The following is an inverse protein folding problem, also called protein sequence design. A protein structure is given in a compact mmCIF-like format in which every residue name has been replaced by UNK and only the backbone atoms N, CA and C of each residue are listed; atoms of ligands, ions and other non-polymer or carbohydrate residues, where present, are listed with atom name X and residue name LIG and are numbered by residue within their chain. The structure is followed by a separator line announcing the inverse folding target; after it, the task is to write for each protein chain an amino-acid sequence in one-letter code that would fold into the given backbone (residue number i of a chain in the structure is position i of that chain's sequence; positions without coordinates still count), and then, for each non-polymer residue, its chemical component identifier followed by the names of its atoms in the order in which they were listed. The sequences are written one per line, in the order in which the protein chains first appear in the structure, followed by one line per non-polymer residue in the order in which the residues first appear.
data_IF_695323139214
#
_entry.id   IF_695323139214
#
_cell.length_a   1.000
_cell.length_b   1.000
_cell.length_c   1.000
_cell.angle_alpha   90.00
_cell.angle_beta   90.00
_cell.angle_gamma   90.00
#
_symmetry.space_group_name_H-M   'P 1'
#
loop_
_entity.id
_entity.type
_entity.pdbx_description
1 polymer ?
#
# COMPACT_ATOMS: atom_id res chain seq x y z
N UNK A 1 -1.40 -12.93 -16.20
CA UNK A 1 -0.21 -12.45 -15.49
C UNK A 1 -0.40 -12.16 -13.72
N UNK A 2 0.52 -12.77 -13.11
CA UNK A 2 0.30 -11.90 -11.79
C UNK A 2 1.24 -10.70 -11.45
N UNK A 3 0.13 -9.14 -11.30
CA UNK A 3 0.90 -7.68 -11.30
C UNK A 3 1.82 -8.21 -10.07
N UNK A 4 1.88 -9.10 -9.06
CA UNK A 4 2.39 -8.99 -7.67
C UNK A 4 3.69 -9.55 -7.91
N UNK A 5 3.83 -10.41 -8.84
CA UNK A 5 4.89 -11.16 -9.27
C UNK A 5 6.48 -11.08 -8.34
N UNK A 6 6.57 -11.46 -7.61
CA UNK A 6 7.97 -10.81 -6.53
C UNK A 6 7.87 -10.01 -6.18
N UNK A 7 6.72 -9.26 -5.14
CA UNK A 7 6.65 -8.10 -4.81
C UNK A 7 5.74 -8.66 -3.38
N UNK A 8 6.48 -7.96 -2.22
CA UNK A 8 5.98 -8.31 -1.02
C UNK A 8 4.61 -7.60 -1.13
N UNK A 9 4.27 -7.90 0.40
CA UNK A 9 3.36 -6.57 1.22
C UNK A 9 4.20 -5.46 1.17
N UNK A 10 5.31 -5.87 1.87
CA UNK A 10 5.88 -4.62 2.28
C UNK A 10 7.25 -3.92 1.30
N UNK A 11 6.98 -4.35 0.31
CA UNK A 11 7.35 -3.51 -1.04
C UNK A 11 6.17 -2.45 -1.55
N UNK A 12 5.24 -3.46 -1.06
CA UNK A 12 4.17 -2.36 -2.31
C UNK A 12 3.73 -1.38 -1.13
N UNK A 13 4.20 -1.37 0.56
CA UNK A 13 3.68 -0.23 1.47
C UNK A 13 4.88 0.58 1.19
N UNK A 14 6.58 -0.02 0.79
CA UNK A 14 6.98 0.97 0.74
C UNK A 14 7.22 2.20 -0.90
N UNK A 15 6.81 1.46 -1.67
CA UNK A 15 6.35 2.32 -3.32
C UNK A 15 5.59 3.01 -3.05
N UNK A 16 4.57 2.76 -2.14
CA UNK A 16 3.38 3.49 -2.03
C UNK A 16 3.79 4.54 -1.03
N UNK A 17 4.65 4.48 -0.37
CA UNK A 17 4.77 5.66 0.74
C UNK A 17 5.72 6.58 0.00
N UNK A 18 6.41 5.82 -0.79
CA UNK A 18 7.39 6.63 -1.44
C UNK A 18 6.70 7.45 -2.64
N UNK A 19 6.20 7.11 -2.99
CA UNK A 19 5.29 8.11 -4.30
C UNK A 19 4.16 8.71 -3.67
N UNK A 20 3.52 8.21 -2.50
CA UNK A 20 2.66 9.12 -2.40
C UNK A 20 2.38 9.60 -0.61
N UNK A 21 3.10 9.55 -0.12
CA UNK A 21 3.07 9.90 1.45
C UNK A 21 2.71 8.92 2.38
N UNK A 22 2.76 9.09 3.96
CA UNK A 22 1.68 8.58 4.58
C UNK A 22 0.64 9.52 4.81
N UNK A 23 0.22 10.60 4.86
CA UNK A 23 -1.02 11.79 4.37
C UNK A 23 -1.76 10.98 3.87
N UNK A 24 -1.29 11.24 2.55
CA UNK A 24 -2.15 10.76 1.42
C UNK A 24 -2.73 9.17 1.50
N UNK A 25 -1.36 8.26 1.74
CA UNK A 25 -2.36 6.78 2.24
C UNK A 25 -3.25 6.78 3.30
N UNK A 26 -3.08 7.72 4.21
CA UNK A 26 -4.41 7.55 5.19
C UNK A 26 -5.41 8.35 4.60
N UNK A 27 -5.58 9.09 3.69
CA UNK A 27 -6.59 9.89 3.02
C UNK A 27 -7.29 8.72 2.17
N UNK A 28 -6.34 7.63 1.63
CA UNK A 28 -7.22 6.84 0.04
C UNK A 28 -7.61 5.37 1.37
N UNK A 29 -6.50 5.16 2.04
CA UNK A 29 -7.35 3.85 3.22
C UNK A 29 -7.35 4.74 4.57
N UNK A 30 -8.03 4.67 4.94
CA UNK A 30 -8.59 5.63 6.80
C UNK A 30 -8.29 4.59 7.87
N UNK A 31 -6.77 4.13 7.89
CA UNK A 31 -6.78 2.94 9.35
C UNK A 31 -5.50 4.15 10.11
N UNK A 32 -5.45 4.04 10.72
CA UNK A 32 -4.94 4.25 12.27
C UNK A 32 -2.99 4.27 11.85
N UNK A 33 -3.09 2.75 11.32
CA UNK A 33 -1.44 2.65 11.22
C UNK A 33 -0.94 3.58 10.42
N UNK A 34 -1.46 4.52 9.26
CA UNK A 34 -1.59 5.02 8.18
C UNK A 34 -1.48 6.61 8.56
N UNK A 35 -1.86 7.19 9.66
CA UNK A 35 -2.42 8.56 10.50
C UNK A 35 -1.88 8.28 11.39
N UNK A 36 -1.54 7.75 12.38
CA UNK A 36 -1.17 7.75 13.73
C UNK A 36 0.58 7.01 13.31
N UNK A 37 1.73 8.11 13.97
CA UNK A 37 2.79 7.43 14.64
C UNK A 37 3.39 6.27 13.06
N UNK A 38 2.88 6.42 11.82
CA UNK A 38 2.91 5.42 10.77
C UNK A 38 4.35 4.55 10.54
N UNK A 39 4.62 3.86 10.14
CA UNK A 39 5.84 2.62 9.53
C UNK A 39 5.41 1.69 8.80
N UNK A 40 6.01 1.60 8.60
CA UNK A 40 6.24 0.13 7.27
C UNK A 40 6.08 -0.84 8.25
N UNK A 41 6.65 -0.76 9.58
CA UNK A 41 6.84 -2.71 10.52
C UNK A 41 4.93 -2.62 11.07
N UNK A 42 4.51 -1.58 11.56
CA UNK A 42 3.20 -1.28 12.30
C UNK A 42 2.03 -1.51 11.10
N UNK A 43 2.31 -0.89 9.88
CA UNK A 43 1.50 -1.09 8.75
C UNK A 43 1.33 -3.02 8.39
N UNK A 44 2.62 -3.30 8.41
CA UNK A 44 2.20 -4.73 8.09
C UNK A 44 2.00 -5.37 8.94
N UNK A 45 1.64 -5.31 10.19
CA UNK A 45 1.13 -5.90 10.88
C UNK A 45 -0.09 -5.89 10.84
N UNK A 46 -0.73 -4.61 11.23
CA UNK A 46 -1.99 -4.70 10.93
C UNK A 46 -3.02 -5.14 9.33
N UNK A 47 -1.85 -5.19 8.46
CA UNK A 47 -2.70 -5.18 7.34
C UNK A 47 -2.83 -6.68 7.14
N UNK A 48 -1.67 -7.66 7.90
CA UNK A 48 -1.44 -8.89 7.45
C UNK A 48 -2.91 -9.50 8.35
N UNK A 49 -3.46 -9.08 9.14
CA UNK A 49 -4.65 -9.18 10.08
C UNK A 49 -6.42 -9.14 9.75
N UNK A 50 -5.85 -7.68 8.43
CA UNK A 50 -6.90 -6.89 8.14
C UNK A 50 -7.24 -7.41 6.59
N UNK A 51 -7.91 -8.61 6.38
CA UNK A 51 -7.80 -8.49 5.05
C UNK A 51 -8.92 -7.42 3.87
N UNK A 52 -9.75 -6.80 4.48
CA UNK A 52 -10.24 -5.80 4.11
C UNK A 52 -9.24 -4.32 3.27
N UNK A 53 -8.43 -4.32 4.49
CA UNK A 53 -7.25 -2.74 4.36
C UNK A 53 -6.24 -3.35 3.47
N UNK A 54 -5.57 -4.78 3.39
CA UNK A 54 -4.79 -5.32 2.70
C UNK A 54 -5.36 -5.13 1.40
N UNK A 55 -6.46 -5.39 0.91
CA UNK A 55 -6.86 -5.77 -0.74
C UNK A 55 -7.08 -4.24 -0.93
N UNK A 56 -7.43 -3.37 -0.02
CA UNK A 56 -7.54 -1.87 -0.43
C UNK A 56 -5.94 -1.10 -0.71
N UNK A 57 -5.29 -1.71 -0.36
CA UNK A 57 -3.89 -1.29 -0.31
C UNK A 57 -3.19 -1.82 -1.80
N UNK A 58 -3.78 -3.55 -2.00
CA UNK A 58 -3.12 -3.99 -3.13
C UNK A 58 -3.67 -3.23 -4.60
N UNK A 59 -5.19 -2.93 -4.49
CA UNK A 59 -5.77 -2.43 -5.40
C UNK A 59 -5.11 -1.24 -5.83
N UNK A 60 -4.65 -0.47 -4.51
CA UNK A 60 -3.99 1.37 -4.91
C UNK A 60 -2.71 1.26 -5.39
N UNK A 61 -2.12 0.17 -5.04
CA UNK A 61 -0.57 0.08 -5.15
C UNK A 61 -0.60 -0.45 -7.53
N UNK A 62 -1.77 -0.73 -7.84
CA UNK A 62 -2.23 -1.61 -9.11
C UNK A 62 -2.38 -0.29 -9.84
N UNK A 63 -3.46 1.00 -9.25
CA UNK A 63 -3.69 1.97 -9.57
C UNK A 63 -2.50 2.46 -9.86
N UNK A 64 -1.51 2.76 -9.00
CA UNK A 64 -0.78 4.07 -8.60
C UNK A 64 0.72 3.67 -8.98
N UNK A 65 0.79 2.57 -8.91
CA UNK A 65 1.96 1.68 -9.70
C UNK A 65 2.30 1.40 -10.60
N UNK A 66 1.34 0.23 -10.64
CA UNK A 66 1.60 -0.90 -12.06
C UNK A 66 0.87 -0.25 -13.32
N UNK A 67 0.04 0.03 -12.68
CA UNK A 67 -0.96 0.63 -14.59
C UNK A 67 -0.34 1.89 -15.13
N UNK A 68 -0.04 2.92 -13.73
CA UNK A 68 0.85 4.28 -13.79
C UNK A 68 2.29 3.92 -15.15
N UNK A 69 3.02 2.93 -14.71
CA UNK A 69 4.32 2.74 -15.49
C UNK A 69 3.70 1.88 -16.87
N UNK A 70 2.17 1.44 -16.94
CA UNK A 70 2.00 0.14 -17.81
C UNK A 70 1.57 1.69 -19.03
N UNK A 71 1.43 2.45 -18.29
CA UNK A 71 1.00 3.60 -19.89
C UNK A 71 1.85 4.34 -20.53
N UNK A 72 3.21 3.71 -19.83
CA UNK A 72 3.89 4.06 -20.76
C UNK A 72 4.40 3.51 -21.69
#
# INVERSE_FOLDING_TARGET
MDPFHGVTLERIIIELVDELGWEHMGYLVPINCFKNDPSIKSSLTFLRRTPWARAKVEELYLERIVDFKKEK
#
